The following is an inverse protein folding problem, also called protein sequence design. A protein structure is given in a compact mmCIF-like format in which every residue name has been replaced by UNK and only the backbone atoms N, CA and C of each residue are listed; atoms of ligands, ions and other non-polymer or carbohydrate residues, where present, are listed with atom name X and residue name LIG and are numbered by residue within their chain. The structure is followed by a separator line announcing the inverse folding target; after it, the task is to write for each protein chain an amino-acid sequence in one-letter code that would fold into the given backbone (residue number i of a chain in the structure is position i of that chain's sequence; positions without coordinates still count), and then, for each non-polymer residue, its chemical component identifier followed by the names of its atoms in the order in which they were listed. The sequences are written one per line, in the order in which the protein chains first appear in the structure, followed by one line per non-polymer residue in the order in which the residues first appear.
data_IF_984482757141
#
_entry.id   IF_984482757141
#
_cell.length_a   1.000
_cell.length_b   1.000
_cell.length_c   1.000
_cell.angle_alpha   90.00
_cell.angle_beta   90.00
_cell.angle_gamma   90.00
#
_symmetry.space_group_name_H-M   'P 1'
#
loop_
_entity.id
_entity.type
_entity.pdbx_description
1 polymer ?
#
# COMPACT_ATOMS: atom_id res chain seq x y z
N UNK A 1 -5.67 6.17 -17.96
CA UNK A 1 -5.38 5.00 -17.61
C UNK A 1 -6.19 3.80 -19.17
N UNK A 2 -5.31 2.59 -19.04
CA UNK A 2 -5.38 1.95 -20.55
C UNK A 2 -5.78 0.80 -19.56
N UNK A 3 -6.84 -0.32 -19.97
CA UNK A 3 -7.25 -1.40 -19.42
C UNK A 3 -6.25 -2.91 -19.95
N UNK A 4 -5.93 -3.65 -19.26
CA UNK A 4 -5.27 -5.05 -19.81
C UNK A 4 -6.37 -6.26 -20.09
N UNK A 5 -6.64 -6.71 -20.72
CA UNK A 5 -7.41 -7.76 -20.97
C UNK A 5 -7.28 -8.99 -19.71
N UNK A 6 -6.01 -9.26 -18.98
CA UNK A 6 -5.18 -9.58 -17.84
C UNK A 6 -5.14 -8.87 -16.33
N UNK A 7 -5.83 -9.39 -15.48
CA UNK A 7 -5.86 -8.74 -14.22
C UNK A 7 -4.33 -9.19 -13.61
N UNK A 8 -3.44 -7.91 -13.03
CA UNK A 8 -2.48 -8.44 -11.79
C UNK A 8 -2.99 -8.35 -11.18
N UNK A 9 -2.23 -9.42 -10.31
CA UNK A 9 -1.71 -10.07 -8.86
C UNK A 9 -0.57 -10.73 -8.38
N UNK A 10 0.32 -9.93 -8.18
CA UNK A 10 1.39 -9.90 -7.78
C UNK A 10 2.22 -9.32 -6.38
N UNK A 11 2.79 -10.08 -5.28
CA UNK A 11 3.66 -9.54 -4.10
C UNK A 11 4.03 -9.07 -4.76
N UNK A 12 4.51 -7.33 -3.65
CA UNK A 12 5.32 -6.46 -4.44
C UNK A 12 6.26 -6.31 -3.10
N UNK A 13 7.52 -5.66 -3.24
CA UNK A 13 7.91 -4.69 -2.19
C UNK A 13 8.84 -3.67 -3.10
N UNK A 14 9.12 -2.22 -2.44
CA UNK A 14 9.61 -1.77 -2.44
C UNK A 14 9.92 -0.17 -1.54
N UNK A 15 10.60 0.76 -2.43
CA UNK A 15 10.69 1.99 -1.48
C UNK A 15 9.68 3.22 -2.58
N UNK A 16 9.44 4.35 -1.58
CA UNK A 16 8.71 5.30 -1.71
C UNK A 16 10.06 6.23 -2.45
N UNK A 17 9.77 7.37 -2.83
CA UNK A 17 10.54 8.46 -3.54
C UNK A 17 10.87 9.00 -2.74
N UNK A 18 11.54 10.62 -3.07
CA UNK A 18 11.22 11.34 -2.75
C UNK A 18 9.98 12.08 -2.69
N UNK A 19 9.21 12.53 -1.37
CA UNK A 19 8.31 13.04 -1.25
C UNK A 19 8.43 14.15 -0.52
N UNK A 20 9.90 15.30 -0.30
CA UNK A 20 9.91 16.05 0.36
C UNK A 20 8.92 17.30 0.04
N UNK A 21 8.94 17.79 -1.27
CA UNK A 21 7.92 18.61 -1.96
C UNK A 21 6.55 18.26 -1.56
N UNK A 22 5.99 17.39 -1.44
CA UNK A 22 4.45 17.01 -1.31
C UNK A 22 3.98 17.07 0.04
N UNK A 23 2.89 16.68 0.30
CA UNK A 23 2.03 16.87 1.70
C UNK A 23 2.22 16.08 2.78
N UNK A 24 2.93 14.89 2.22
CA UNK A 24 3.92 13.62 3.09
C UNK A 24 5.17 13.40 2.77
N UNK A 25 6.08 14.20 3.22
CA UNK A 25 7.48 14.50 3.50
C UNK A 25 8.02 13.37 4.07
N UNK A 26 7.56 13.06 5.52
CA UNK A 26 7.62 11.99 6.44
C UNK A 26 7.59 10.38 5.78
N UNK A 27 6.81 10.08 4.57
CA UNK A 27 6.80 9.29 3.45
C UNK A 27 8.38 8.89 2.76
N UNK A 28 8.57 10.01 2.67
CA UNK A 28 10.46 10.15 1.88
C UNK A 28 11.01 8.39 1.93
N UNK A 29 11.47 7.71 1.23
CA UNK A 29 12.43 6.40 1.22
C UNK A 29 12.26 5.57 2.06
N UNK A 30 10.52 5.75 2.51
CA UNK A 30 10.12 4.36 3.33
C UNK A 30 9.84 3.26 2.55
N UNK A 31 10.36 1.85 3.05
CA UNK A 31 10.15 0.98 2.49
C UNK A 31 8.20 0.75 2.74
N UNK A 32 8.07 -0.61 1.99
CA UNK A 32 6.56 -0.74 1.51
C UNK A 32 6.96 -2.31 1.05
N UNK A 33 5.80 -3.08 1.67
CA UNK A 33 5.44 -4.27 0.82
C UNK A 33 3.84 -4.38 0.88
N UNK A 34 3.46 -4.89 -0.14
CA UNK A 34 1.98 -5.39 -0.05
C UNK A 34 1.52 -6.14 -2.06
N UNK A 35 0.46 -6.18 -2.09
CA UNK A 35 0.01 -6.79 -3.44
C UNK A 35 -0.21 -5.32 -4.13
N UNK A 36 0.16 -5.84 -5.66
CA UNK A 36 -0.07 -4.98 -6.56
C UNK A 36 -1.53 -5.89 -7.40
N UNK A 37 -2.26 -5.46 -7.65
CA UNK A 37 -3.48 -5.55 -8.13
C UNK A 37 -4.37 -4.90 -8.77
N UNK A 38 -4.38 -4.85 -10.04
CA UNK A 38 -5.02 -4.37 -11.10
C UNK A 38 -5.28 -4.43 -12.42
N UNK A 39 -5.97 -3.84 -13.13
CA UNK A 39 -6.15 -4.68 -14.82
C UNK A 39 -5.67 -3.43 -15.65
N UNK A 40 -5.24 -2.11 -15.47
CA UNK A 40 -5.09 -0.76 -15.80
C UNK A 40 -3.95 -0.51 -15.82
N UNK A 41 -2.89 0.03 -16.63
CA UNK A 41 -1.83 0.97 -16.76
C UNK A 41 -2.16 1.93 -16.68
N UNK A 42 -1.94 3.16 -15.83
CA UNK A 42 -2.13 4.40 -15.73
C UNK A 42 -0.69 5.38 -15.71
N UNK A 43 -0.52 6.03 -17.01
CA UNK A 43 0.00 6.71 -17.21
C UNK A 43 -0.09 8.00 -17.16
N UNK A 44 1.14 9.13 -16.56
CA UNK A 44 0.70 10.68 -16.59
C UNK A 44 0.33 11.18 -17.93
N UNK A 45 -0.67 12.12 -17.97
CA UNK A 45 -0.94 12.96 -18.83
C UNK A 45 0.11 13.98 -19.56
N UNK A 46 0.47 14.01 -20.16
CA UNK A 46 1.90 15.36 -20.46
C UNK A 46 2.90 15.17 -21.15
N UNK A 47 3.11 14.13 -22.05
CA UNK A 47 4.34 14.00 -22.28
C UNK A 47 3.45 13.74 -23.93
N UNK A 48 2.96 13.38 -24.52
CA UNK A 48 2.25 12.83 -25.64
C UNK A 48 0.84 13.34 -26.05
N UNK A 49 0.77 14.02 -26.77
CA UNK A 49 -0.99 15.06 -26.75
C UNK A 49 -2.12 14.63 -27.45
N UNK A 50 -2.57 13.47 -26.83
CA UNK A 50 -3.90 13.08 -27.08
C UNK A 50 -4.82 13.12 -25.88
N UNK A 51 -4.45 13.98 -24.64
CA UNK A 51 -5.62 14.53 -23.81
C UNK A 51 -6.29 15.90 -24.37
N UNK A 52 -7.15 15.57 -25.06
CA UNK A 52 -7.71 16.78 -25.99
C UNK A 52 -8.62 17.55 -24.71
N UNK A 53 -9.55 17.13 -23.92
CA UNK A 53 -10.63 17.32 -23.33
C UNK A 53 -10.18 18.12 -21.90
N UNK A 54 -9.09 18.31 -21.98
CA UNK A 54 -8.83 18.88 -20.23
C UNK A 54 -7.89 19.85 -20.63
N UNK A 55 -8.11 21.05 -20.82
CA UNK A 55 -7.40 22.23 -20.96
C UNK A 55 -6.70 22.32 -19.59
N UNK A 56 -5.48 22.43 -19.87
CA UNK A 56 -4.50 22.71 -18.12
C UNK A 56 -5.09 24.20 -17.60
N UNK A 57 -5.56 24.25 -16.61
CA UNK A 57 -5.74 25.47 -15.89
C UNK A 57 -3.57 26.19 -15.93
N UNK A 58 -3.40 27.00 -16.13
CA UNK A 58 -2.24 27.83 -16.24
C UNK A 58 -1.73 28.00 -14.72
N UNK A 59 -2.34 27.58 -13.73
CA UNK A 59 -1.88 27.85 -13.08
C UNK A 59 -1.26 26.11 -12.20
N UNK A 60 -1.44 25.50 -12.71
CA UNK A 60 -1.34 23.96 -12.49
C UNK A 60 -0.13 23.41 -13.31
N UNK A 61 1.12 23.65 -13.08
CA UNK A 61 2.24 22.78 -12.85
C UNK A 61 2.36 21.76 -12.71
N UNK A 62 1.64 20.52 -12.71
CA UNK A 62 1.00 19.32 -12.65
C UNK A 62 2.68 18.64 -12.65
N UNK A 63 3.59 18.89 -11.58
CA UNK A 63 5.03 18.30 -11.40
C UNK A 63 4.32 16.61 -10.81
N UNK A 64 3.54 16.02 -11.19
CA UNK A 64 3.40 14.79 -11.36
C UNK A 64 4.52 13.60 -11.35
N UNK A 65 4.56 13.39 -10.07
CA UNK A 65 6.24 11.90 -10.30
C UNK A 65 5.64 10.63 -9.60
N UNK A 66 6.51 9.83 -9.91
CA UNK A 66 6.41 8.82 -9.52
C UNK A 66 6.50 8.59 -8.04
N UNK A 67 5.13 8.09 -6.88
CA UNK A 67 5.21 7.53 -5.40
C UNK A 67 6.40 7.03 -4.73
N UNK A 68 6.48 5.59 -5.78
CA UNK A 68 7.74 4.88 -5.44
C UNK A 68 8.62 4.45 -6.44
N UNK A 69 9.27 3.56 -6.04
CA UNK A 69 9.88 2.24 -7.30
C UNK A 69 9.87 0.53 -6.16
N UNK A 70 9.47 -0.15 -7.24
CA UNK A 70 8.94 -1.34 -6.92
C UNK A 70 10.11 -1.85 -7.31
N UNK A 71 11.09 -2.55 -5.80
CA UNK A 71 12.52 -3.36 -6.04
C UNK A 71 12.35 -4.78 -6.68
N UNK A 72 11.03 -5.52 -5.75
CA UNK A 72 10.66 -6.86 -5.94
C UNK A 72 9.61 -7.36 -6.69
N UNK A 73 9.00 -8.39 -7.26
CA UNK A 73 7.82 -8.85 -7.32
C UNK A 73 7.98 -10.20 -7.57
N UNK A 74 6.58 -10.40 -7.10
CA UNK A 74 6.87 -12.40 -6.54
C UNK A 74 8.12 -12.79 -6.28
N UNK A 75 9.26 -12.05 -5.15
CA UNK A 75 10.47 -12.11 -4.85
C UNK A 75 11.91 -11.98 -5.73
N UNK A 76 11.51 -12.01 -7.28
CA UNK A 76 12.20 -11.39 -8.35
C UNK A 76 12.70 -9.70 -8.26
N UNK A 77 14.00 -9.89 -8.67
CA UNK A 77 14.18 -8.18 -8.31
C UNK A 77 14.13 -7.56 -9.54
N UNK A 78 13.43 -6.33 -9.41
CA UNK A 78 13.13 -5.28 -10.61
C UNK A 78 13.43 -4.14 -10.51
N UNK A 79 12.82 -3.22 -11.37
CA UNK A 79 13.21 -1.65 -10.84
C UNK A 79 12.35 -0.92 -11.97
N UNK A 80 10.35 -1.12 -11.09
CA UNK A 80 9.79 -0.40 -12.07
C UNK A 80 8.89 0.59 -10.74
N UNK A 81 9.06 2.12 -11.82
CA UNK A 81 8.01 2.82 -10.78
C UNK A 81 6.75 2.45 -10.82
N UNK A 82 6.07 3.06 -10.04
CA UNK A 82 4.90 2.90 -9.45
C UNK A 82 4.05 4.17 -8.42
N UNK A 83 2.68 3.63 -8.93
CA UNK A 83 1.91 5.09 -8.51
C UNK A 83 2.43 6.40 -8.81
N UNK A 84 1.40 8.00 -8.56
CA UNK A 84 2.04 8.84 -8.99
C UNK A 84 1.82 9.67 -7.54
N UNK A 85 2.26 10.94 -7.24
CA UNK A 85 1.85 11.67 -6.64
C UNK A 85 2.17 13.08 -7.08
N UNK A 86 1.33 14.02 -6.72
CA UNK A 86 1.62 15.41 -6.96
C UNK A 86 0.84 16.37 -5.87
N UNK A 87 1.47 17.49 -5.26
CA UNK A 87 1.58 18.45 -4.43
C UNK A 87 0.72 17.34 -2.99
N UNK A 88 -0.43 17.36 -2.86
CA UNK A 88 -1.48 16.52 -1.84
C UNK A 88 -2.13 15.10 -2.13
N UNK A 89 -2.21 14.92 -4.01
CA UNK A 89 -2.66 13.74 -4.78
C UNK A 89 -1.55 12.99 -4.14
N UNK A 90 -2.03 11.79 -3.75
CA UNK A 90 -1.15 10.44 -4.21
C UNK A 90 -2.12 8.97 -4.73
N UNK A 91 -1.21 8.03 -5.55
CA UNK A 91 -2.29 7.17 -6.13
C UNK A 91 -0.93 6.02 -6.27
N UNK A 92 -1.70 5.03 -5.47
CA UNK A 92 -1.16 3.65 -5.69
C UNK A 92 -1.71 2.51 -5.94
N UNK A 93 -1.22 1.51 -6.90
CA UNK A 93 -2.23 0.37 -7.13
C UNK A 93 -1.67 -0.79 -5.86
N UNK A 94 -1.05 -0.31 -4.97
CA UNK A 94 -0.43 -1.57 -3.82
C UNK A 94 -1.36 -1.77 -2.78
N UNK A 95 -2.12 -2.45 -2.60
CA UNK A 95 -3.06 -2.73 -1.99
C UNK A 95 -2.31 -3.59 -0.43
N UNK A 96 -2.46 -2.67 0.61
CA UNK A 96 -1.81 -3.27 1.81
C UNK A 96 -0.91 -2.42 2.55
N UNK A 97 -0.27 -1.04 1.54
CA UNK A 97 0.68 -0.23 1.82
C UNK A 97 0.80 -0.11 3.01
N UNK A 98 -0.16 0.48 3.97
CA UNK A 98 -0.56 0.86 5.57
C UNK A 98 -0.31 -0.21 6.34
N UNK A 99 -0.47 -1.29 6.10
CA UNK A 99 0.06 -2.86 6.79
C UNK A 99 1.18 -2.29 7.23
N UNK A 100 2.11 -2.04 6.66
CA UNK A 100 3.83 -1.88 6.89
C UNK A 100 3.68 -0.71 8.12
N UNK A 101 4.05 -1.01 9.61
CA UNK A 101 3.96 0.12 10.45
C UNK A 101 4.99 1.44 10.21
N UNK A 102 5.93 1.53 9.44
CA UNK A 102 6.73 2.71 8.99
C UNK A 102 5.91 3.61 7.96
N UNK A 103 4.87 2.98 7.27
CA UNK A 103 4.08 3.71 6.42
C UNK A 103 3.13 4.07 7.20
N UNK A 104 2.32 3.54 7.76
CA UNK A 104 1.13 3.98 8.94
C UNK A 104 1.98 5.44 9.67
N UNK A 105 2.51 5.10 10.52
CA UNK A 105 3.47 5.83 11.44
C UNK A 105 4.03 7.43 10.56
N UNK A 106 3.97 7.40 9.40
CA UNK A 106 4.77 8.79 8.42
C UNK A 106 3.95 9.44 8.15
N UNK A 107 2.51 8.72 8.09
CA UNK A 107 1.26 9.27 7.48
C UNK A 107 0.47 10.49 8.76
N UNK A 108 1.02 9.32 9.51
CA UNK A 108 0.07 9.86 11.14
C UNK A 108 1.20 11.01 11.80
N UNK A 109 2.46 10.85 11.25
CA UNK A 109 3.36 12.09 11.76
C UNK A 109 3.16 13.05 10.65
N UNK A 110 3.15 12.98 9.91
CA UNK A 110 2.54 14.59 8.59
C UNK A 110 1.22 14.60 9.00
N UNK A 111 0.06 13.95 9.24
CA UNK A 111 -1.13 14.78 9.65
C UNK A 111 -1.04 15.80 10.99
N UNK A 112 -0.23 15.31 12.37
CA UNK A 112 0.03 15.60 13.30
C UNK A 112 0.55 16.70 13.26
N UNK A 113 1.89 17.17 12.41
CA UNK A 113 2.21 18.09 12.41
C UNK A 113 2.09 18.85 11.60
N UNK A 114 0.82 19.08 10.67
CA UNK A 114 0.23 19.38 9.95
C UNK A 114 -1.14 20.17 11.13
N UNK A 115 -1.62 19.27 11.95
CA UNK A 115 -2.34 19.95 12.79
C UNK A 115 -1.73 20.31 14.01
N UNK A 116 -0.79 20.79 14.30
CA UNK A 116 0.47 21.12 15.24
C UNK A 116 0.46 20.25 16.67
N UNK A 117 -0.30 18.97 16.39
CA UNK A 117 -0.16 18.33 17.41
C UNK A 117 1.65 17.03 17.16
N UNK A 118 1.53 16.88 18.83
CA UNK A 118 2.71 15.94 18.43
C UNK A 118 2.72 14.85 18.37
N UNK A 119 3.43 14.21 17.18
CA UNK A 119 3.54 13.08 16.76
C UNK A 119 3.83 11.79 17.61
N UNK A 120 4.93 11.94 18.90
CA UNK A 120 5.06 11.45 19.53
C UNK A 120 4.43 10.67 20.66
N UNK A 121 3.18 11.63 20.68
CA UNK A 121 2.17 11.25 21.45
C UNK A 121 0.91 9.94 20.47
N UNK A 122 1.00 9.68 19.32
CA UNK A 122 0.21 8.91 18.82
C UNK A 122 1.13 8.06 17.85
N UNK A 123 0.91 7.05 18.43
CA UNK A 123 0.97 5.48 17.70
C UNK A 123 0.82 5.32 16.56
N UNK A 124 1.39 4.65 15.88
CA UNK A 124 0.63 3.90 14.33
C UNK A 124 0.58 2.73 15.04
N UNK A 125 -0.76 1.62 15.23
CA UNK A 125 -0.89 0.30 15.24
C UNK A 125 -0.25 -0.10 14.25
N UNK A 126 0.58 -1.44 15.12
CA UNK A 126 1.47 -2.87 14.14
C UNK A 126 -0.04 -3.63 13.60
N UNK A 127 -0.11 -3.95 12.54
CA UNK A 127 -1.32 -4.21 11.86
C UNK A 127 -0.75 -5.56 11.87
N UNK A 128 0.16 -5.96 11.59
CA UNK A 128 0.52 -7.60 11.56
C UNK A 128 0.76 -8.30 12.65
N UNK A 129 1.24 -7.14 14.02
CA UNK A 129 1.14 -8.20 15.15
C UNK A 129 -0.43 -8.11 15.68
N UNK A 130 -1.37 -7.15 15.58
CA UNK A 130 -2.84 -6.68 15.92
C UNK A 130 -3.16 -8.06 15.00
N UNK A 131 -3.08 -8.07 13.66
CA UNK A 131 -3.56 -9.32 13.18
C UNK A 131 -3.58 -10.94 13.35
N UNK A 132 -2.31 -10.89 14.01
CA UNK A 132 -1.82 -11.98 14.30
C UNK A 132 -2.47 -12.67 15.93
N UNK A 133 -2.83 -11.35 16.87
CA UNK A 133 -3.64 -11.50 17.84
C UNK A 133 -4.79 -11.78 17.60
N UNK A 134 -5.66 -11.33 16.89
CA UNK A 134 -6.89 -11.22 16.62
C UNK A 134 -7.25 -13.12 15.75
N UNK A 135 -5.82 -13.49 15.12
CA UNK A 135 -5.80 -15.33 14.40
C UNK A 135 -6.05 -15.96 15.77
N UNK A 136 -5.09 -15.93 16.82
CA UNK A 136 -4.96 -16.51 17.91
C UNK A 136 -5.78 -16.47 18.60
N UNK A 137 -7.04 -15.50 18.75
CA UNK A 137 -8.19 -15.07 19.20
C UNK A 137 -9.34 -16.12 18.56
N UNK A 138 -9.27 -15.95 17.58
CA UNK A 138 -10.16 -16.52 16.76
C UNK A 138 -9.89 -18.18 16.92
N UNK A 139 -8.72 -18.68 16.73
CA UNK A 139 -8.50 -19.96 16.48
C UNK A 139 -8.75 -20.57 18.06
N UNK A 140 -8.39 -19.66 19.45
CA UNK A 140 -8.54 -20.17 20.39
C UNK A 140 -10.27 -20.31 20.81
N UNK A 141 -11.00 -19.76 19.88
CA UNK A 141 -12.52 -19.26 20.27
C UNK A 141 -13.01 -21.23 19.71
N UNK A 142 -12.37 -21.62 18.27
CA UNK A 142 -12.61 -22.39 17.55
C UNK A 142 -12.34 -23.82 18.73
N UNK A 143 -11.36 -23.83 19.09
CA UNK A 143 -10.42 -25.13 20.01
C UNK A 143 -11.92 -25.26 20.86
N UNK A 144 -11.86 -23.99 21.74
CA UNK A 144 -13.04 -24.07 22.76
C UNK A 144 -14.49 -24.57 22.46
N UNK A 145 -15.10 -24.16 21.27
CA UNK A 145 -16.29 -24.60 20.92
C UNK A 145 -16.53 -25.52 20.03
N UNK A 146 -15.56 -26.49 19.57
CA UNK A 146 -15.72 -27.75 18.69
C UNK A 146 -15.09 -28.98 19.55
N UNK A 147 -15.18 -30.26 18.92
CA UNK A 147 -14.64 -31.39 19.22
C UNK A 147 -13.29 -31.80 18.82
N UNK A 148 -12.43 -30.84 18.93
CA UNK A 148 -11.09 -30.95 17.85
C UNK A 148 -10.45 -31.96 18.06
N UNK A 149 -10.93 -33.14 19.10
CA UNK A 149 -10.32 -34.82 19.23
C UNK A 149 -11.30 -35.36 17.63
N UNK A 150 -12.30 -35.23 18.09
CA UNK A 150 -13.26 -35.47 16.94
C UNK A 150 -13.23 -35.43 15.38
N UNK A 151 -12.50 -34.16 15.62
CA UNK A 151 -12.21 -33.43 14.01
C UNK A 151 -11.05 -34.28 13.45
N UNK A 152 -9.49 -34.06 14.65
CA UNK A 152 -8.20 -34.83 14.08
C UNK A 152 -8.61 -36.19 14.05
N UNK A 153 -9.21 -37.30 14.34
CA UNK A 153 -9.92 -38.64 13.83
C UNK A 153 -10.24 -38.64 12.61
N UNK A 154 -11.63 -37.98 12.64
CA UNK A 154 -11.76 -37.65 11.01
C UNK A 154 -10.70 -37.90 10.25
N UNK A 155 -9.75 -37.06 10.04
CA UNK A 155 -9.20 -36.16 9.43
C UNK A 155 -7.71 -37.98 8.87
N UNK A 156 -7.50 -38.31 10.03
CA UNK A 156 -6.29 -39.02 10.18
C UNK A 156 -7.24 -40.99 9.40
N UNK A 157 -8.64 -41.27 10.03
CA UNK A 157 -8.93 -42.19 9.20
C UNK A 157 -9.89 -42.11 8.55
N UNK A 158 -10.64 -40.96 7.45
CA UNK A 158 -11.43 -40.45 6.76
C UNK A 158 -13.05 -41.03 6.86
N UNK A 159 -13.72 -40.47 6.43
CA UNK A 159 -14.71 -41.08 6.32
C UNK A 159 -15.70 -42.26 5.51
#
# INVERSE_FOLDING_TARGET
TTFSAQKTRTQVSGRTGDLAATALPQLSHRAFSGYEIHMGQTELCGSSGLCESHKPNKANNSNAFPFGVIERRNGEACAEQQGFCCGNVFGTYIHGIFDQPQMAQGLIEALCLRKGLDPGKIAAVDFAQHKEEQYNLLAQGVRESLDMDAIYRTLKEGI
#
